data_IF_302439546869
#
_entry.id   IF_302439546869
#
_cell.length_a   1.000
_cell.length_b   1.000
_cell.length_c   1.000
_cell.angle_alpha   90.00
_cell.angle_beta   90.00
_cell.angle_gamma   90.00
#
_symmetry.space_group_name_H-M   'P 1'
#
loop_
_entity.id
_entity.type
_entity.pdbx_description
1 polymer ?
#
# COMPACT_ATOMS: atom_id res chain seq x y z
N UNK A 1 1.26 -17.51 -6.25
CA UNK A 1 1.49 -17.88 -4.36
C UNK A 1 1.73 -16.65 -3.88
N UNK A 2 1.07 -16.92 -2.16
CA UNK A 2 0.81 -15.83 -1.19
C UNK A 2 1.52 -16.75 -0.36
N UNK A 3 2.55 -15.11 -0.16
CA UNK A 3 3.36 -14.95 1.23
C UNK A 3 3.04 -14.20 1.97
N UNK A 4 2.90 -14.62 3.09
CA UNK A 4 2.74 -13.71 4.57
C UNK A 4 4.15 -14.09 5.77
N UNK A 5 3.74 -12.97 6.08
CA UNK A 5 4.64 -12.68 7.67
C UNK A 5 3.58 -12.87 8.90
N UNK A 6 3.63 -13.69 9.33
CA UNK A 6 3.25 -13.47 10.82
C UNK A 6 3.50 -13.73 12.08
N UNK A 7 2.65 -13.40 13.28
CA UNK A 7 3.04 -14.23 14.45
C UNK A 7 2.22 -15.13 15.21
N UNK A 8 2.87 -16.04 15.62
CA UNK A 8 2.65 -17.64 15.93
C UNK A 8 3.29 -17.84 17.05
N UNK A 9 2.22 -18.39 18.36
CA UNK A 9 3.30 -19.00 19.59
C UNK A 9 4.62 -18.06 19.78
N UNK A 10 4.59 -16.92 19.79
CA UNK A 10 5.55 -15.92 20.23
C UNK A 10 7.00 -15.28 19.25
N UNK A 11 6.90 -16.20 18.36
CA UNK A 11 8.20 -16.19 16.82
C UNK A 11 7.20 -15.06 15.89
N UNK A 12 8.07 -14.72 15.25
CA UNK A 12 7.69 -14.19 13.96
C UNK A 12 8.12 -15.35 12.70
N UNK A 13 7.57 -15.50 12.25
CA UNK A 13 7.19 -16.40 10.80
C UNK A 13 7.37 -15.79 9.74
N UNK A 14 7.78 -16.73 7.88
CA UNK A 14 7.20 -16.62 6.91
C UNK A 14 6.29 -17.61 6.53
N UNK A 15 5.39 -17.69 5.53
CA UNK A 15 4.77 -18.55 5.31
C UNK A 15 3.99 -19.02 3.74
N UNK A 16 3.12 -19.61 3.38
CA UNK A 16 2.27 -19.75 2.12
C UNK A 16 1.08 -19.84 2.78
N UNK A 17 0.21 -19.17 1.84
CA UNK A 17 -1.19 -19.22 1.99
C UNK A 17 -1.70 -19.74 1.34
N UNK A 18 -2.66 -20.89 1.53
CA UNK A 18 -3.20 -21.96 1.10
C UNK A 18 -4.53 -21.95 1.51
N UNK A 19 -5.92 -21.67 0.80
CA UNK A 19 -7.21 -21.98 1.64
C UNK A 19 -7.48 -21.16 2.50
N UNK A 20 -7.65 -21.80 3.57
CA UNK A 20 -7.56 -21.40 5.60
C UNK A 20 -6.23 -21.62 6.29
N UNK A 21 -5.44 -22.17 5.18
CA UNK A 21 -3.77 -22.88 5.92
C UNK A 21 -3.24 -21.38 5.82
N UNK A 22 -2.11 -21.46 6.51
CA UNK A 22 -0.32 -20.65 6.24
C UNK A 22 0.39 -22.17 6.53
N UNK A 23 0.91 -22.31 6.05
CA UNK A 23 1.86 -23.33 5.42
C UNK A 23 3.55 -22.84 5.63
N UNK A 24 4.29 -22.92 6.79
CA UNK A 24 5.68 -22.62 7.16
C UNK A 24 6.71 -22.70 6.19
N UNK A 25 6.85 -21.81 6.13
CA UNK A 25 8.45 -21.73 5.42
C UNK A 25 9.73 -21.78 6.38
N UNK A 26 10.94 -22.56 5.85
CA UNK A 26 12.13 -22.98 7.03
C UNK A 26 12.26 -21.71 7.67
N UNK A 27 12.73 -22.22 8.96
CA UNK A 27 12.98 -20.98 10.04
C UNK A 27 13.78 -19.88 9.50
N UNK A 28 13.86 -18.91 10.09
CA UNK A 28 15.05 -17.65 9.44
C UNK A 28 14.65 -17.19 8.71
N UNK A 29 13.72 -17.90 7.79
CA UNK A 29 13.12 -17.32 6.12
C UNK A 29 12.06 -16.22 6.44
N UNK A 30 12.56 -14.74 5.66
CA UNK A 30 11.58 -13.53 5.46
C UNK A 30 10.96 -13.71 4.10
N UNK A 31 10.08 -13.27 4.07
CA UNK A 31 9.61 -12.73 2.91
C UNK A 31 9.98 -11.89 2.43
N UNK A 32 11.00 -10.55 2.55
CA UNK A 32 11.64 -10.10 2.14
C UNK A 32 12.94 -10.75 1.47
N UNK A 33 13.43 -11.63 2.42
CA UNK A 33 14.65 -12.63 2.03
C UNK A 33 14.12 -13.23 0.34
N UNK A 34 13.06 -13.93 0.60
CA UNK A 34 12.49 -14.45 -0.24
C UNK A 34 12.60 -13.69 -1.68
N UNK A 35 11.85 -12.22 -1.74
CA UNK A 35 12.13 -11.73 -2.55
C UNK A 35 13.45 -11.37 -3.12
N UNK A 36 14.46 -11.24 -2.27
CA UNK A 36 15.77 -11.07 -3.08
C UNK A 36 16.37 -12.46 -3.73
N UNK A 37 15.85 -13.12 -3.26
CA UNK A 37 16.29 -14.73 -4.31
C UNK A 37 15.55 -14.57 -5.37
N UNK A 38 15.17 -14.23 -6.15
CA UNK A 38 14.18 -13.62 -7.15
C UNK A 38 12.60 -14.59 -7.03
N UNK A 39 11.64 -14.52 -7.61
CA UNK A 39 10.60 -15.39 -8.30
C UNK A 39 10.88 -17.04 -8.58
N UNK A 40 11.15 -17.10 -9.25
CA UNK A 40 11.19 -18.63 -9.54
C UNK A 40 12.04 -19.36 -8.22
N UNK A 41 12.84 -19.28 -7.09
CA UNK A 41 13.34 -19.38 -6.29
C UNK A 41 12.38 -19.76 -5.15
N UNK A 42 11.81 -18.11 -4.79
CA UNK A 42 10.76 -18.41 -3.97
C UNK A 42 9.30 -19.06 -4.56
N UNK A 43 8.85 -19.36 -5.40
CA UNK A 43 7.89 -20.37 -5.91
C UNK A 43 8.52 -21.74 -5.73
N UNK A 44 9.94 -21.99 -5.64
CA UNK A 44 9.94 -23.64 -5.56
C UNK A 44 9.91 -23.43 -3.65
N UNK A 45 10.43 -22.98 -3.25
CA UNK A 45 10.73 -22.95 -1.24
C UNK A 45 9.30 -23.00 -1.22
N UNK A 46 8.24 -22.05 -1.89
CA UNK A 46 6.99 -22.35 -1.19
C UNK A 46 5.89 -23.56 -1.70
N UNK A 47 6.54 -24.01 -2.76
CA UNK A 47 5.91 -25.62 -3.73
C UNK A 47 6.22 -26.49 -2.54
N UNK A 48 7.48 -26.41 -1.82
CA UNK A 48 8.23 -27.46 -0.68
C UNK A 48 7.32 -27.17 0.76
N UNK A 49 7.00 -25.96 0.85
CA UNK A 49 6.58 -25.48 2.28
C UNK A 49 4.94 -25.94 2.40
N UNK A 50 4.36 -26.26 1.06
CA UNK A 50 2.81 -26.45 0.92
C UNK A 50 2.87 -28.13 1.10
N UNK A 51 3.67 -28.78 1.27
CA UNK A 51 3.92 -30.20 1.77
C UNK A 51 3.75 -30.00 3.40
N UNK A 52 4.30 -29.35 4.17
CA UNK A 52 4.57 -29.37 5.60
C UNK A 52 2.77 -29.13 6.04
N UNK A 53 2.81 -29.10 7.60
CA UNK A 53 1.53 -29.23 8.24
C UNK A 53 0.99 -27.15 8.43
N UNK A 54 -0.04 -27.25 7.65
CA UNK A 54 -0.36 -26.07 8.31
C UNK A 54 -1.05 -25.41 9.21
N UNK A 55 -0.73 -24.24 9.61
CA UNK A 55 -1.11 -23.90 10.62
C UNK A 55 -3.06 -22.60 10.62
N UNK A 56 -4.20 -22.81 10.88
CA UNK A 56 -5.08 -22.19 10.66
C UNK A 56 -4.61 -20.49 10.52
N UNK A 57 -5.14 -20.13 10.05
CA UNK A 57 -4.76 -18.53 9.19
C UNK A 57 -5.59 -17.76 10.57
N UNK A 58 -7.08 -18.09 10.92
CA UNK A 58 -7.19 -17.32 12.41
C UNK A 58 -6.60 -17.72 13.48
N UNK A 59 -5.62 -18.55 13.57
CA UNK A 59 -4.63 -18.52 14.97
C UNK A 59 -3.42 -17.78 14.62
N UNK A 60 -3.19 -17.46 13.37
CA UNK A 60 -1.80 -16.25 13.41
C UNK A 60 -2.27 -14.52 13.29
N UNK A 61 -1.37 -13.96 13.94
CA UNK A 61 -1.66 -12.53 13.76
C UNK A 61 -0.31 -12.36 12.25
N UNK A 62 -1.63 -11.73 11.08
CA UNK A 62 -0.98 -11.24 10.13
C UNK A 62 -0.10 -9.66 10.26
N UNK A 63 1.29 -9.90 10.06
CA UNK A 63 1.82 -8.64 9.97
C UNK A 63 2.33 -8.15 8.85
N UNK A 64 2.79 -6.80 8.10
CA UNK A 64 3.39 -5.98 7.14
C UNK A 64 3.87 -7.28 6.72
N UNK A 65 3.21 -7.81 4.99
CA UNK A 65 4.47 -8.83 4.55
C UNK A 65 5.61 -9.01 4.79
N UNK A 66 6.65 -7.71 4.13
CA UNK A 66 7.67 -7.20 4.59
C UNK A 66 8.32 -6.35 4.93
N UNK A 67 9.36 -5.82 5.24
CA UNK A 67 9.97 -4.63 5.87
C UNK A 67 10.63 -4.39 4.50
N UNK A 68 10.26 -3.32 3.74
CA UNK A 68 10.41 -2.68 2.29
C UNK A 68 11.70 -1.48 2.57
N UNK A 69 12.82 -1.51 1.91
CA UNK A 69 13.54 -0.72 2.20
C UNK A 69 13.30 0.76 2.02
N UNK A 70 12.42 1.02 0.88
CA UNK A 70 11.77 2.32 0.60
C UNK A 70 10.13 2.05 0.24
N UNK A 71 9.49 3.13 0.73
CA UNK A 71 7.80 2.80 0.27
C UNK A 71 7.62 4.25 -0.89
N UNK A 72 7.55 3.87 -1.92
CA UNK A 72 6.80 5.53 -3.19
C UNK A 72 5.34 5.27 -3.67
N UNK A 73 5.09 5.96 -3.11
CA UNK A 73 3.30 6.33 -3.31
C UNK A 73 2.99 7.21 -4.48
N UNK A 74 2.46 6.76 -5.68
CA UNK A 74 1.88 7.20 -6.64
C UNK A 74 0.99 8.35 -6.97
N UNK A 75 0.67 8.63 -8.09
CA UNK A 75 -0.70 9.22 -8.16
C UNK A 75 -1.12 9.79 -9.46
N UNK A 76 -1.91 7.52 -9.74
CA UNK A 76 -2.09 7.38 -10.91
C UNK A 76 -3.90 7.07 -11.59
N UNK A 77 -4.23 7.60 -10.68
CA UNK A 77 -6.01 7.91 -11.26
C UNK A 77 -6.34 8.89 -11.34
N UNK A 78 -6.47 9.10 -12.89
CA UNK A 78 -7.21 10.80 -13.21
C UNK A 78 -9.01 10.85 -11.93
N UNK A 79 -9.31 9.91 -12.20
CA UNK A 79 -10.90 10.01 -11.59
C UNK A 79 -10.98 10.38 -9.94
N UNK A 80 -9.61 10.25 -9.13
CA UNK A 80 -9.26 10.28 -7.63
C UNK A 80 -8.72 12.12 -7.73
N UNK A 81 -7.58 12.51 -8.72
CA UNK A 81 -7.14 13.90 -8.93
C UNK A 81 -8.28 14.67 -9.47
N UNK A 82 -9.20 14.56 -10.03
CA UNK A 82 -10.02 15.07 -10.40
C UNK A 82 -11.25 14.92 -9.49
N UNK A 83 -11.72 14.04 -8.76
CA UNK A 83 -12.30 14.04 -7.64
C UNK A 83 -12.26 15.26 -6.55
N UNK A 84 -10.93 14.66 -5.46
CA UNK A 84 -9.90 16.06 -4.93
C UNK A 84 -10.23 17.49 -5.40
N UNK A 85 -9.78 18.07 -6.50
CA UNK A 85 -8.78 19.11 -6.92
C UNK A 85 -9.76 20.01 -8.15
N UNK A 86 -11.26 19.33 -8.63
CA UNK A 86 -11.80 19.64 -9.47
C UNK A 86 -11.24 19.74 -10.52
N UNK A 87 -10.25 19.30 -11.11
CA UNK A 87 -9.36 19.08 -12.69
C UNK A 87 -8.44 18.34 -12.38
N UNK A 88 -7.68 18.03 -13.58
CA UNK A 88 -6.27 17.42 -13.61
C UNK A 88 -5.79 18.31 -14.42
N UNK A 89 -4.64 18.72 -13.79
CA UNK A 89 -3.15 19.46 -14.51
C UNK A 89 -2.02 18.99 -15.66
N UNK A 90 -2.09 19.67 -16.85
CA UNK A 90 -1.27 19.06 -17.82
C UNK A 90 -0.01 18.17 -17.50
N UNK A 91 0.46 18.82 -16.62
CA UNK A 91 1.58 17.75 -15.94
C UNK A 91 1.60 16.65 -15.34
N UNK A 92 -0.05 16.26 -15.08
CA UNK A 92 -0.15 15.25 -13.93
C UNK A 92 0.20 13.92 -15.32
N UNK A 93 -0.65 14.34 -16.80
CA UNK A 93 -0.41 13.53 -18.07
C UNK A 93 1.05 13.08 -18.33
N UNK A 94 2.39 13.79 -18.04
CA UNK A 94 3.79 14.04 -18.88
C UNK A 94 4.22 12.65 -17.94
N UNK A 95 4.15 12.46 -16.34
CA UNK A 95 5.24 11.31 -15.64
C UNK A 95 4.03 10.61 -14.60
N UNK A 96 4.49 9.77 -14.26
CA UNK A 96 3.81 9.13 -12.80
C UNK A 96 4.41 9.88 -12.09
N UNK A 97 3.86 10.84 -11.04
CA UNK A 97 4.61 11.57 -9.39
C UNK A 97 4.48 10.87 -8.95
N UNK A 98 5.19 10.45 -7.77
CA UNK A 98 4.94 10.02 -6.35
C UNK A 98 6.31 10.77 -5.46
N UNK A 99 5.70 10.50 -4.13
CA UNK A 99 6.61 10.89 -2.99
C UNK A 99 6.75 9.74 -2.04
N UNK A 100 8.07 9.77 -1.21
CA UNK A 100 8.63 8.79 -0.39
C UNK A 100 7.62 8.96 1.06
N UNK A 101 7.36 7.65 1.50
CA UNK A 101 6.69 6.99 2.50
C UNK A 101 7.44 6.83 3.61
N UNK A 102 7.12 7.12 5.12
CA UNK A 102 7.90 6.33 6.17
C UNK A 102 7.54 4.62 6.24
N UNK A 103 9.01 3.60 5.48
CA UNK A 103 8.78 2.59 6.33
C UNK A 103 8.96 2.06 7.01
N UNK A 104 8.69 2.53 7.94
CA UNK A 104 9.12 2.15 9.99
C UNK A 104 7.99 2.66 10.17
N UNK A 105 6.65 2.95 9.35
CA UNK A 105 5.07 3.40 10.02
C UNK A 105 3.78 2.05 9.34
N UNK A 106 4.64 1.26 9.24
CA UNK A 106 4.21 -0.02 8.48
C UNK A 106 3.30 -0.87 9.56
N UNK A 107 1.66 -0.92 9.49
CA UNK A 107 1.08 -1.96 10.12
C UNK A 107 0.21 -3.11 9.45
N UNK A 108 0.16 -4.11 10.06
CA UNK A 108 -0.62 -5.29 9.17
C UNK A 108 -1.84 -5.08 9.24
N UNK A 109 -2.76 -6.43 8.49
CA UNK A 109 -3.57 -6.22 7.77
C UNK A 109 -4.63 -6.21 8.88
N UNK A 110 -4.54 -6.39 10.18
CA UNK A 110 -5.52 -6.56 10.74
C UNK A 110 -5.50 -5.71 12.03
N UNK A 111 -4.34 -4.53 12.32
CA UNK A 111 -3.94 -3.96 13.16
C UNK A 111 -4.74 -3.03 13.55
N UNK A 112 -4.82 -2.07 14.85
CA UNK A 112 -5.62 -1.40 14.82
C UNK A 112 -4.26 0.08 14.42
N UNK A 113 -5.19 1.14 14.01
CA UNK A 113 -4.10 2.43 13.59
C UNK A 113 -4.49 3.70 14.56
N UNK A 114 -3.63 4.06 15.23
CA UNK A 114 -3.58 5.16 15.99
C UNK A 114 -4.17 6.77 14.79
N UNK A 115 -5.07 7.52 15.13
CA UNK A 115 -5.41 9.00 14.59
C UNK A 115 -4.08 9.50 14.80
N UNK A 116 -3.46 10.54 14.19
CA UNK A 116 -2.02 11.22 14.29
C UNK A 116 -2.27 12.42 14.93
N UNK A 117 -1.54 12.43 16.08
CA UNK A 117 -1.81 13.67 17.30
C UNK A 117 -1.66 15.06 16.60
N UNK A 118 -2.87 15.47 16.42
CA UNK A 118 -3.03 16.93 16.21
C UNK A 118 -4.21 17.09 14.88
N UNK A 119 -4.52 15.61 14.47
CA UNK A 119 -5.29 15.55 13.53
C UNK A 119 -6.74 15.83 13.89
N UNK A 120 -7.40 16.17 12.67
CA UNK A 120 -9.26 16.53 13.01
C UNK A 120 -9.81 15.74 11.48
N UNK A 121 -9.17 15.62 10.72
CA UNK A 121 -10.03 15.17 9.17
C UNK A 121 -8.66 13.56 8.87
N UNK A 122 -8.86 12.82 9.43
CA UNK A 122 -8.09 11.34 9.41
C UNK A 122 -8.92 10.87 7.95
N UNK A 123 -7.99 10.37 7.04
CA UNK A 123 -8.93 9.46 5.93
C UNK A 123 -7.96 8.15 5.81
N UNK A 124 -8.48 7.32 4.72
CA UNK A 124 -7.88 6.02 4.74
C UNK A 124 -7.63 6.33 2.60
N UNK A 125 -6.68 5.66 2.20
CA UNK A 125 -6.78 5.39 0.22
C UNK A 125 -6.82 4.11 0.50
N UNK A 126 -7.55 3.58 -0.56
CA UNK A 126 -7.48 2.30 -0.94
C UNK A 126 -6.59 2.39 -1.80
N UNK A 127 -5.47 1.82 -1.86
CA UNK A 127 -4.57 1.31 -3.37
C UNK A 127 -4.36 -0.11 -3.74
N UNK A 128 -3.40 -0.72 -4.23
CA UNK A 128 -2.19 -1.42 -4.72
C UNK A 128 -1.13 -1.10 -4.68
N UNK A 129 -0.24 -2.00 -3.60
CA UNK A 129 1.22 -1.82 -4.44
C UNK A 129 2.08 -2.77 -4.89
N UNK A 130 3.12 -2.21 -5.74
CA UNK A 130 4.08 -3.45 -6.31
C UNK A 130 5.13 -3.86 -5.75
N UNK A 131 5.42 -4.93 -5.58
CA UNK A 131 7.04 -5.28 -5.13
C UNK A 131 8.02 -5.52 -5.78
N UNK A 132 9.31 -4.45 -5.86
CA UNK A 132 9.74 -4.83 -6.59
C UNK A 132 10.78 -6.57 -6.48
N UNK A 133 11.30 -7.32 -7.39
CA UNK A 133 12.01 -8.33 -7.26
C UNK A 133 13.54 -8.29 -6.95
N UNK A 134 13.67 -6.96 -7.50
CA UNK A 134 15.63 -7.25 -8.45
C UNK A 134 16.25 -5.71 -8.49
N UNK A 135 17.28 -5.61 -8.31
CA UNK A 135 17.70 -4.32 -8.37
C UNK A 135 17.72 -3.54 -9.91
N UNK A 136 17.74 -2.76 -10.11
CA UNK A 136 17.89 -1.91 -11.80
C UNK A 136 17.88 -0.58 -11.40
N UNK A 137 18.13 -0.20 -12.54
CA UNK A 137 18.40 1.50 -12.36
C UNK A 137 18.38 1.69 -14.68
N UNK A 138 17.40 2.59 -14.28
CA UNK A 138 16.97 2.99 -15.70
C UNK A 138 16.40 2.12 -16.60
N UNK A 139 15.32 1.20 -15.63
CA UNK A 139 15.01 0.28 -16.30
C UNK A 139 13.66 0.61 -17.52
N UNK A 140 13.44 0.03 -18.62
CA UNK A 140 12.81 0.07 -19.56
C UNK A 140 11.45 -0.81 -19.07
N UNK A 141 10.27 -0.02 -19.70
CA UNK A 141 9.11 -0.97 -18.92
C UNK A 141 9.04 -2.57 -19.08
N UNK A 142 9.39 -3.04 -20.64
CA UNK A 142 9.52 -4.39 -20.38
C UNK A 142 10.60 -4.82 -19.58
N UNK A 143 11.83 -4.50 -18.85
CA UNK A 143 12.59 -5.06 -17.94
C UNK A 143 11.95 -4.53 -16.47
N UNK A 144 11.48 -3.59 -16.55
CA UNK A 144 10.51 -2.90 -14.89
C UNK A 144 9.67 -3.96 -14.88
N UNK A 145 8.76 -4.96 -15.61
CA UNK A 145 7.68 -5.81 -15.73
C UNK A 145 8.19 -6.94 -15.24
N UNK A 146 9.65 -7.54 -15.82
CA UNK A 146 9.91 -8.87 -15.28
C UNK A 146 10.99 -8.67 -13.61
N UNK A 147 10.94 -6.95 -13.26
CA UNK A 147 11.04 -6.72 -12.38
C UNK A 147 10.67 -6.98 -11.23
N UNK A 148 9.35 -7.06 -11.58
CA UNK A 148 8.60 -6.87 -10.03
C UNK A 148 7.68 -8.07 -9.67
N UNK A 149 8.32 -8.53 -8.50
CA UNK A 149 8.18 -9.71 -7.44
C UNK A 149 6.67 -10.11 -7.71
N UNK A 150 6.16 -9.25 -6.90
CA UNK A 150 4.21 -9.28 -7.21
C UNK A 150 3.52 -7.91 -6.38
N UNK A 151 2.77 -8.53 -5.74
CA UNK A 151 1.51 -7.37 -5.35
C UNK A 151 0.57 -7.73 -4.32
N UNK A 152 0.65 -6.34 -3.36
CA UNK A 152 -0.29 -6.59 -1.71
C UNK A 152 -1.24 -5.28 -1.92
N UNK A 153 -2.39 -5.26 -1.01
CA UNK A 153 -2.96 -3.61 -0.74
C UNK A 153 -2.43 -3.09 0.03
N UNK A 154 -2.50 -1.88 -0.27
CA UNK A 154 -1.82 -0.67 0.48
C UNK A 154 -3.26 0.04 0.89
N UNK A 155 -2.93 0.96 2.19
CA UNK A 155 -3.96 1.77 2.67
C UNK A 155 -3.11 2.43 3.31
N UNK A 156 -2.66 4.20 2.46
CA UNK A 156 -2.21 5.07 3.02
C UNK A 156 -2.95 6.50 3.67
N UNK A 157 -3.09 5.82 5.02
CA UNK A 157 -3.47 6.75 5.85
C UNK A 157 -3.06 8.15 5.71
N UNK A 158 -3.86 8.62 5.41
CA UNK A 158 -4.23 10.53 5.38
C UNK A 158 -4.24 11.10 6.80
N UNK A 159 -3.56 12.24 6.80
CA UNK A 159 -4.14 13.04 7.88
C UNK A 159 -4.42 14.32 7.40
N UNK A 160 -5.24 14.58 6.53
CA UNK A 160 -5.43 15.67 5.78
C UNK A 160 -5.31 17.38 6.05
N UNK A 161 -5.86 17.67 7.38
CA UNK A 161 -5.66 19.05 7.75
C UNK A 161 -3.80 18.92 7.94
N UNK A 162 -3.24 18.07 8.69
CA UNK A 162 -1.66 18.10 8.36
C UNK A 162 -1.04 18.48 6.93
N UNK A 163 -1.80 17.69 6.07
CA UNK A 163 -1.18 17.39 4.77
C UNK A 163 -1.83 19.08 3.97
N UNK A 164 -2.89 19.22 3.82
CA UNK A 164 -3.28 20.10 3.37
C UNK A 164 -2.03 21.44 3.86
N UNK A 165 -1.58 21.80 5.58
CA UNK A 165 -0.46 22.63 5.86
C UNK A 165 0.57 22.67 5.10
N UNK A 166 1.21 21.23 5.27
CA UNK A 166 2.66 21.07 4.76
C UNK A 166 2.44 21.61 3.26
N UNK A 167 1.65 21.14 2.99
CA UNK A 167 1.99 21.61 0.84
C UNK A 167 1.58 22.62 0.77
N UNK A 168 0.95 23.95 1.88
CA UNK A 168 1.25 25.26 1.93
C UNK A 168 2.60 25.79 1.83
N UNK A 169 3.72 25.21 2.43
CA UNK A 169 4.85 25.67 2.70
C UNK A 169 5.80 24.70 1.25
N UNK A 170 5.43 24.35 0.35
CA UNK A 170 5.78 23.56 -1.22
C UNK A 170 6.96 22.44 -0.90
N UNK A 171 6.63 21.89 0.35
CA UNK A 171 7.19 20.78 0.83
C UNK A 171 6.44 19.05 1.92
N UNK A 172 6.22 17.93 0.94
CA UNK A 172 5.52 17.59 1.83
C UNK A 172 5.44 16.81 0.59
N UNK A 173 3.95 15.56 0.73
CA UNK A 173 3.39 15.12 1.98
C UNK A 173 4.72 14.85 2.67
N UNK A 174 4.29 14.91 4.47
CA UNK A 174 5.13 14.76 5.48
C UNK A 174 4.32 14.07 6.50
N UNK A 175 4.06 14.89 7.65
CA UNK A 175 3.60 14.48 8.85
C UNK A 175 2.22 13.75 8.90
N UNK A 176 1.46 14.35 7.31
CA UNK A 176 0.10 14.52 7.17
C UNK A 176 -0.12 12.65 6.73
N UNK A 177 1.04 11.95 5.66
CA UNK A 177 1.28 10.53 5.30
C UNK A 177 2.42 9.70 5.99
N UNK A 178 3.00 9.80 7.04
CA UNK A 178 3.85 8.91 7.28
C UNK A 178 3.50 8.73 9.01
N UNK A 179 2.11 8.69 9.41
CA UNK A 179 2.01 8.08 10.77
C UNK A 179 1.37 6.87 10.68
N UNK A 180 1.11 5.85 9.48
CA UNK A 180 0.79 4.45 9.35
C UNK A 180 0.51 4.07 7.68
N UNK A 181 1.09 3.20 6.98
CA UNK A 181 0.62 2.95 6.11
C UNK A 181 0.19 1.44 6.29
N UNK A 182 -0.75 0.80 5.63
CA UNK A 182 -1.53 -0.91 6.14
C UNK A 182 -0.63 -1.50 4.61
N UNK A 183 -0.04 -2.26 5.16
CA UNK A 183 0.58 -3.82 3.71
C UNK A 183 -0.27 -4.66 4.35
N UNK A 184 -0.91 -5.71 3.18
CA UNK A 184 -1.53 -7.00 3.41
C UNK A 184 -2.35 -7.42 2.44
N UNK A 185 -3.10 -8.39 2.88
CA UNK A 185 -2.81 -9.21 3.75
C UNK A 185 -1.79 -10.23 3.47
N UNK A 186 -1.39 -10.68 2.49
CA UNK A 186 -0.06 -11.21 2.04
C UNK A 186 0.40 -10.40 0.48
N UNK A 187 1.35 -10.91 0.44
CA UNK A 187 2.41 -10.34 -0.75
C UNK A 187 2.02 -11.96 -2.15
N UNK A 188 1.26 -11.42 -3.27
CA UNK A 188 0.78 -12.37 -3.70
C UNK A 188 1.48 -12.07 -4.68
N UNK A 189 2.09 -13.39 -5.35
CA UNK A 189 3.40 -13.10 -7.14
C UNK A 189 2.23 -13.03 -8.27
N UNK A 190 3.82 -12.13 -9.03
CA UNK A 190 3.07 -11.81 -10.56
C UNK A 190 2.23 -12.51 -11.23
N UNK A 191 2.93 -13.61 -11.39
CA UNK A 191 2.31 -14.94 -12.02
C UNK A 191 1.07 -14.99 -11.72
N UNK A 192 0.35 -15.33 -10.33
CA UNK A 192 -0.96 -15.62 -9.88
C UNK A 192 -1.96 -14.30 -10.65
N UNK A 193 -1.12 -13.25 -10.55
CA UNK A 193 -2.65 -12.09 -11.41
C UNK A 193 -1.91 -11.91 -13.26
N UNK A 194 -1.00 -12.91 -13.49
CA UNK A 194 -1.04 -12.87 -14.68
C UNK A 194 -2.57 -12.52 -15.53
N UNK A 195 -3.28 -13.36 -15.46
CA UNK A 195 -4.49 -13.89 -16.23
C UNK A 195 -5.51 -12.87 -15.99
N UNK A 196 -5.19 -11.79 -14.95
CA UNK A 196 -6.22 -10.54 -14.96
C UNK A 196 -5.27 -9.23 -15.94
N UNK A 197 -4.06 -9.46 -16.47
CA UNK A 197 -3.34 -8.14 -17.01
C UNK A 197 -3.74 -8.21 -18.81
N UNK A 198 -4.48 -7.18 -19.45
CA UNK A 198 -4.54 -6.85 -20.12
C UNK A 198 -3.29 -6.85 -21.14
N UNK A 199 -3.21 -6.03 -22.88
CA UNK A 199 -2.69 -6.48 -23.77
C UNK A 199 -2.02 -4.87 -23.36
N UNK A 200 -2.28 -3.76 -22.60
CA UNK A 200 -1.47 -2.62 -22.47
C UNK A 200 -0.61 -2.48 -21.28
N UNK A 201 -1.06 -3.76 -20.15
CA UNK A 201 -0.20 -3.90 -18.87
C UNK A 201 -0.84 -3.97 -17.67
N UNK A 202 -2.25 -3.42 -17.97
CA UNK A 202 -3.36 -2.92 -16.79
C UNK A 202 -3.59 -4.00 -15.84
N UNK A 203 -4.00 -4.19 -14.79
CA UNK A 203 -4.60 -5.65 -14.22
C UNK A 203 -6.26 -5.11 -13.99
N UNK A 204 -6.89 -5.94 -14.15
CA UNK A 204 -8.24 -6.02 -14.42
C UNK A 204 -8.67 -6.79 -12.71
N UNK A 205 -8.29 -5.47 -11.30
CA UNK A 205 -9.16 -6.48 -10.90
C UNK A 205 -9.91 -5.06 -10.47
N UNK A 206 -11.21 -5.80 -9.35
CA UNK A 206 -12.14 -4.91 -8.24
C UNK A 206 -11.41 -4.60 -6.97
N UNK A 207 -11.32 -3.33 -6.69
CA UNK A 207 -11.43 -2.32 -5.57
C UNK A 207 -12.40 -2.39 -4.68
N UNK A 208 -12.68 -2.71 -3.60
CA UNK A 208 -13.75 -2.41 -2.63
C UNK A 208 -13.29 -1.32 -1.62
N UNK A 209 -14.31 -0.78 -0.69
CA UNK A 209 -13.44 0.17 0.38
C UNK A 209 -15.22 0.49 1.06
N UNK A 210 -15.13 -0.52 2.58
CA UNK A 210 -16.07 0.52 3.50
C UNK A 210 -15.62 0.77 4.60
N UNK A 211 -16.67 1.53 5.12
CA UNK A 211 -16.53 2.17 6.29
C UNK A 211 -17.67 1.67 7.22
N UNK A 212 -17.29 1.08 8.59
CA UNK A 212 -18.46 0.09 8.99
C UNK A 212 -19.37 -0.64 8.57
N UNK A 213 -19.18 -1.22 7.76
CA UNK A 213 -19.52 -2.52 6.74
C UNK A 213 -20.46 -1.97 5.82
N UNK A 214 -20.69 -0.45 5.70
CA UNK A 214 -21.01 0.48 4.18
C UNK A 214 -20.08 0.56 3.42
N UNK A 215 -20.11 0.17 2.20
CA UNK A 215 -19.47 0.26 0.65
C UNK A 215 -19.57 1.98 0.71
N UNK A 216 -18.52 2.39 0.37
CA UNK A 216 -18.29 3.77 0.51
C UNK A 216 -17.95 4.17 -0.84
N UNK A 217 -16.59 3.44 -1.31
CA UNK A 217 -15.71 3.58 -2.84
C UNK A 217 -16.07 1.72 -3.34
N UNK A 218 -16.02 2.34 -4.78
CA UNK A 218 -15.80 1.05 -5.68
C UNK A 218 -15.08 1.22 -6.85
N UNK A 219 -13.44 0.69 -7.07
CA UNK A 219 -13.16 1.01 -8.84
C UNK A 219 -12.74 0.04 -9.47
N UNK A 220 -11.87 -0.51 -10.33
CA UNK A 220 -10.97 -0.92 -11.65
C UNK A 220 -9.11 -0.77 -11.03
N UNK A 221 -8.51 -1.74 -10.39
CA UNK A 221 -7.28 -1.39 -10.66
C UNK A 221 -6.56 -0.97 -12.07
N UNK A 222 -7.30 -1.65 -13.10
CA UNK A 222 -7.33 -1.18 -14.60
C UNK A 222 -7.74 0.25 -15.25
N UNK A 223 -8.12 1.30 -14.16
CA UNK A 223 -8.56 2.45 -14.33
C UNK A 223 -7.17 3.60 -13.86
N UNK A 224 -6.23 3.01 -13.56
CA UNK A 224 -4.64 3.68 -13.54
C UNK A 224 -4.59 4.59 -14.73
N UNK A 225 -3.94 5.63 -15.10
CA UNK A 225 -3.21 6.27 -15.61
C UNK A 225 -1.80 5.59 -16.72
N UNK A 226 -1.28 4.99 -15.56
CA UNK A 226 0.08 4.11 -16.06
C UNK A 226 0.30 2.79 -15.53
N UNK A 227 0.42 1.55 -16.19
CA UNK A 227 0.85 0.50 -15.64
C UNK A 227 1.40 0.12 -14.26
N UNK A 228 2.11 -0.60 -13.48
CA UNK A 228 2.79 -1.14 -12.34
C UNK A 228 4.59 -1.20 -13.40
N UNK A 229 4.75 -1.42 -14.69
CA UNK A 229 6.00 -1.09 -14.89
C UNK A 229 6.66 0.52 -15.70
N UNK A 230 4.95 0.74 -15.67
CA UNK A 230 5.92 2.32 -16.50
C UNK A 230 5.70 2.71 -14.67
N UNK A 231 5.65 2.70 -13.57
CA UNK A 231 5.80 3.34 -12.27
C UNK A 231 7.02 2.57 -11.96
N UNK A 232 7.53 1.27 -11.84
CA UNK A 232 8.66 0.85 -11.77
C UNK A 232 10.25 1.60 -12.59
N UNK A 233 9.75 1.74 -13.78
CA UNK A 233 9.95 2.32 -15.03
C UNK A 233 10.87 3.60 -14.61
N UNK A 234 9.79 4.61 -14.31
CA UNK A 234 9.81 6.25 -13.79
C UNK A 234 10.43 6.08 -12.53
N UNK A 235 10.32 5.03 -11.75
CA UNK A 235 11.05 5.29 -9.99
C UNK A 235 12.78 4.86 -10.31
N UNK A 236 13.30 4.13 -11.45
CA UNK A 236 14.39 3.78 -11.54
C UNK A 236 15.49 4.82 -12.79
N UNK A 237 14.46 5.41 -13.13
CA UNK A 237 15.01 6.23 -14.09
C UNK A 237 16.11 7.65 -13.34
N UNK A 238 17.37 7.28 -14.16
CA UNK A 238 18.50 8.18 -13.71
C UNK A 238 18.95 7.59 -12.32
N UNK A 239 18.25 6.81 -11.25
CA UNK A 239 18.98 6.07 -9.78
C UNK A 239 18.32 4.84 -9.57
N UNK A 240 18.08 3.95 -8.63
CA UNK A 240 17.87 2.53 -8.48
C UNK A 240 16.92 2.77 -7.98
N UNK A 241 16.06 1.12 -8.54
CA UNK A 241 14.64 0.52 -7.53
C UNK A 241 15.66 -0.64 -6.58
N UNK A 242 15.08 -1.37 -5.63
CA UNK A 242 15.80 -2.38 -4.92
C UNK A 242 15.05 -3.29 -4.89
N UNK A 243 15.75 -5.14 -4.96
CA UNK A 243 14.07 -5.75 -4.17
C UNK A 243 13.91 -5.45 -2.95
N UNK A 244 12.60 -5.65 -3.03
CA UNK A 244 11.95 -5.32 -1.68
C UNK A 244 11.53 -3.72 -1.62
N UNK A 245 11.90 -3.18 -2.24
CA UNK A 245 10.82 -1.57 -2.75
C UNK A 245 9.43 -1.77 -2.89
N UNK A 246 8.76 -0.90 -2.28
CA UNK A 246 7.10 -0.81 -2.41
C UNK A 246 6.76 0.44 -3.23
N UNK A 247 5.73 0.15 -4.75
CA UNK A 247 5.49 1.12 -4.87
C UNK A 247 4.11 1.26 -4.88
N UNK A 248 3.41 2.10 -4.35
CA UNK A 248 1.79 2.07 -4.72
C UNK A 248 1.22 2.90 -5.42
N UNK A 249 -0.02 2.31 -5.62
CA UNK A 249 -0.42 2.67 -7.04
C UNK A 249 -1.16 4.19 -7.17
N UNK A 250 -1.02 4.80 -5.75
CA UNK A 250 -1.78 5.69 -5.57
C UNK A 250 -3.44 5.28 -5.41
N UNK A 251 -4.22 5.75 -4.66
CA UNK A 251 -5.68 5.66 -4.68
C UNK A 251 -6.78 5.97 -5.90
N UNK A 252 -7.36 5.05 -5.47
CA UNK A 252 -8.29 4.39 -6.58
C UNK A 252 -9.31 5.77 -6.48
N UNK A 253 -10.15 5.39 -7.93
CA UNK A 253 -11.25 7.14 -7.95
C UNK A 253 -12.57 5.98 -6.89
N UNK A 254 -13.26 7.06 -7.64
CA UNK A 254 -14.98 6.91 -7.12
C UNK A 254 -14.94 6.58 -5.66
N UNK A 255 -14.10 7.37 -4.78
CA UNK A 255 -14.52 7.16 -3.65
C UNK A 255 -13.50 6.38 -3.05
N UNK A 256 -12.70 6.15 -3.30
CA UNK A 256 -11.05 5.55 -2.72
C UNK A 256 -10.66 6.34 -1.69
N UNK A 257 -10.92 7.42 -1.58
CA UNK A 257 -10.98 7.71 0.10
C UNK A 257 -12.07 8.97 0.48
N UNK A 258 -12.03 9.24 1.70
CA UNK A 258 -13.07 11.00 1.74
C UNK A 258 -13.10 11.68 1.06
N UNK A 259 -11.20 12.05 1.39
CA UNK A 259 -11.13 13.58 0.61
C UNK A 259 -11.96 13.32 -0.75
N UNK A 260 -11.46 12.64 -1.48
CA UNK A 260 -12.22 12.75 -2.89
C UNK A 260 -14.10 13.06 -2.57
N UNK A 261 -14.62 12.15 -1.48
CA UNK A 261 -16.20 12.12 -1.66
C UNK A 261 -16.18 13.60 -0.83
N UNK A 262 -15.44 14.27 -0.25
CA UNK A 262 -15.08 15.98 0.39
C UNK A 262 -15.38 16.85 -0.78
N UNK A 263 -14.22 16.39 -2.03
CA UNK A 263 -14.50 17.26 -2.90
C UNK A 263 -15.73 17.06 -3.69
N UNK A 264 -16.11 16.03 -4.24
CA UNK A 264 -17.40 15.44 -5.28
C UNK A 264 -18.65 16.80 -4.21
N UNK A 265 -18.48 17.06 -2.79
CA UNK A 265 -19.46 18.02 -2.38
C UNK A 265 -20.25 16.51 -0.93
N UNK A 266 -19.90 15.28 -1.18
CA UNK A 266 -20.45 14.28 0.10
C UNK A 266 -19.86 14.79 1.63
N UNK A 267 -21.59 14.89 2.25
CA UNK A 267 -20.58 15.16 3.81
C UNK A 267 -20.83 13.68 4.75
N UNK A 268 -19.23 13.34 4.51
CA UNK A 268 -18.91 12.58 5.19
C UNK A 268 -17.89 12.80 6.25
N UNK A 269 -18.31 12.01 7.69
CA UNK A 269 -17.30 12.55 8.65
C UNK A 269 -16.13 11.95 8.55
N UNK A 270 -14.98 13.07 8.46
CA UNK A 270 -13.66 11.88 9.15
C UNK A 270 -14.00 10.90 10.07
N UNK A 271 -12.32 9.73 9.72
CA UNK A 271 -12.33 8.95 10.52
C UNK A 271 -12.49 9.39 11.68
N UNK A 272 -12.98 8.66 12.62
CA UNK A 272 -12.88 8.59 14.38
C UNK A 272 -12.12 7.37 15.21
N UNK A 273 -11.88 7.38 16.29
CA UNK A 273 -11.87 6.20 17.27
C UNK A 273 -12.67 5.09 17.00
N UNK A 274 -13.22 4.03 16.80
CA UNK A 274 -14.29 3.21 16.90
C UNK A 274 -14.43 2.74 15.51
N UNK A 275 -14.35 3.65 14.05
CA UNK A 275 -14.50 3.35 12.72
C UNK A 275 -13.23 2.21 12.26
N UNK A 276 -13.85 0.94 11.67
CA UNK A 276 -13.38 0.29 10.71
C UNK A 276 -13.60 0.65 9.63
N UNK A 277 -12.07 -0.02 8.90
CA UNK A 277 -12.00 0.30 7.25
C UNK A 277 -11.72 -0.94 6.73
N UNK A 278 -12.25 -1.13 6.04
CA UNK A 278 -12.34 -3.06 5.31
C UNK A 278 -12.11 -2.70 3.82
N UNK A 279 -10.51 -3.31 3.48
CA UNK A 279 -10.63 -2.73 1.71
C UNK A 279 -10.47 -4.10 1.15
N UNK A 280 -10.97 -4.50 0.11
CA UNK A 280 -10.70 -5.43 -0.48
C UNK A 280 -10.47 -5.47 -2.05
N UNK A 281 -9.25 -6.32 -2.27
CA UNK A 281 -8.96 -6.22 -4.04
C UNK A 281 -9.30 -8.05 -4.56
N UNK A 282 -9.18 -7.96 -5.15
CA UNK A 282 -9.79 -9.13 -6.20
C UNK A 282 -8.42 -9.74 -6.50
N UNK A 283 -8.49 -11.28 -6.13
CA UNK A 283 -7.12 -11.56 -5.96
C UNK A 283 -5.90 -11.76 -4.73
N UNK A 284 -5.62 -10.50 -3.90
CA UNK A 284 -5.22 -9.85 -3.18
C UNK A 284 -5.51 -10.15 -2.09
N UNK A 285 -7.09 -10.37 -1.71
CA UNK A 285 -7.61 -10.78 -0.10
C UNK A 285 -7.75 -8.92 0.12
N UNK A 286 -8.52 -9.19 1.33
CA UNK A 286 -8.84 -8.01 2.15
C UNK A 286 -8.12 -7.68 3.75
N UNK A 287 -7.75 -6.62 3.99
CA UNK A 287 -7.49 -5.52 5.33
C UNK A 287 -8.51 -5.40 6.12
N UNK A 288 -8.20 -5.00 7.33
CA UNK A 288 -9.37 -4.79 7.96
C UNK A 288 -9.25 -4.19 9.37
N UNK A 289 -8.58 -2.38 9.34
CA UNK A 289 -8.35 -2.11 10.37
C UNK A 289 -9.01 -1.03 11.15
N UNK A 290 -8.96 -1.07 12.57
CA UNK A 290 -9.78 -0.43 13.23
C UNK A 290 -8.97 1.11 13.59
N UNK A 291 -9.49 1.84 13.47
CA UNK A 291 -8.99 3.46 13.77
C UNK A 291 -9.04 3.25 15.46
N UNK A 292 -7.81 3.74 16.07
CA UNK A 292 -8.01 3.80 17.70
C UNK A 292 -7.20 5.69 18.21
N UNK A 293 -7.84 5.84 18.94
CA UNK A 293 -7.21 7.62 19.84
C UNK A 293 -5.66 7.09 19.23
N UNK A 294 -5.31 8.06 19.08
CA UNK A 294 -3.52 8.47 19.02
C UNK A 294 -3.33 9.07 20.55
N UNK A 295 -1.87 8.80 20.45
CA UNK A 295 -1.25 9.32 21.88
C UNK A 295 -1.01 11.26 21.86
N UNK A 296 -1.69 11.08 22.96
CA UNK A 296 -1.79 12.89 23.61
C UNK A 296 0.12 13.28 23.46
N UNK A 297 -0.12 14.66 22.89
CA UNK A 297 1.05 14.71 22.78
C UNK A 297 0.61 16.59 22.80
N UNK A 298 2.03 17.50 23.33
CA UNK A 298 1.85 19.04 23.06
C UNK A 298 2.24 19.29 21.92
N UNK A 299 1.34 20.75 21.67
CA UNK A 299 1.45 21.14 20.36
C UNK A 299 2.94 21.14 20.04
N UNK A 300 2.98 21.37 18.60
CA UNK A 300 4.41 22.13 17.94
C UNK A 300 4.80 23.24 18.42
N UNK A 301 5.77 23.74 19.07
CA UNK A 301 6.46 24.91 19.33
C UNK A 301 6.46 25.56 18.18
N UNK A 302 5.83 26.89 18.09
CA UNK A 302 5.90 27.84 16.93
C UNK A 302 7.56 27.81 16.28
N UNK A 303 8.12 28.43 15.27
CA UNK A 303 9.43 28.76 15.04
C UNK A 303 9.14 30.22 15.54
N UNK A 304 10.69 29.98 16.13
CA UNK A 304 11.46 31.39 16.98
C UNK A 304 12.06 32.17 15.82
N UNK A 305 11.77 33.80 15.57
CA UNK A 305 12.17 34.33 14.63
C UNK A 305 13.83 35.06 15.01
N UNK A 306 14.46 35.14 14.29
CA UNK A 306 15.63 35.17 15.12
C UNK A 306 16.26 36.56 13.99
N UNK A 307 16.55 37.55 15.28
CA UNK A 307 16.80 39.50 14.25
C UNK A 307 18.18 38.72 14.09
N UNK A 308 18.53 38.89 12.69
CA UNK A 308 20.14 39.38 12.34
C UNK A 308 21.11 40.28 12.98
#
# INVERSE_FOLDING_TARGET
>A
MRFATYRHDGGTHAGVVAGDGLHPLPEGTTVLGLVRTGLPTALALGEHALGAPAVPIERVRLLPPLDPPTVRDFVTFEAHVEGIAGGVVPEWYEAPTFYFTNPYALVGAHDDVPVPPGSRAFDFELEVAAVVGRDGSSLTPAEARDAIFGYTILNDWSARDLQRREMKVNLGPAKGKDSATTLGPWLVTADELAPFRDAEGFLSLEMRVSVNGTEVGRDSLAHMGWPFEDLVSYASRGTWVRAGDVLGSGTCGNGGCLAELWGRGREVPPLAPGDVVEMTVDGLGTIRNTVVAGPGLPPVAPARRRTS
#
